data_IF_001065790059
#
_entry.id   IF_001065790059
#
_cell.length_a   1.000
_cell.length_b   1.000
_cell.length_c   1.000
_cell.angle_alpha   90.00
_cell.angle_beta   90.00
_cell.angle_gamma   90.00
#
_symmetry.space_group_name_H-M   'P 1'
#
loop_
_entity.id
_entity.type
_entity.pdbx_description
1 polymer ?
#
# COMPACT_ATOMS: atom_id res chain seq x y z
N UNK A 1 -5.15 23.00 14.37
CA UNK A 1 -6.56 22.42 14.30
C UNK A 1 -6.44 21.43 13.51
N UNK A 2 -6.78 19.96 13.67
CA UNK A 2 -6.64 19.06 13.19
C UNK A 2 -8.05 18.43 12.23
N UNK A 3 -8.01 18.45 11.00
CA UNK A 3 -9.35 18.63 9.90
C UNK A 3 -9.78 17.30 10.25
N UNK A 4 -10.42 16.83 11.04
CA UNK A 4 -11.03 15.10 11.24
C UNK A 4 -11.77 14.59 9.77
N UNK A 5 -12.72 15.80 9.39
CA UNK A 5 -13.87 15.57 7.92
C UNK A 5 -13.27 14.52 6.47
N UNK A 6 -11.67 16.19 6.77
CA UNK A 6 -10.98 15.74 5.56
C UNK A 6 -10.25 14.43 5.56
N UNK A 7 -10.07 13.80 6.78
CA UNK A 7 -9.32 12.88 7.24
C UNK A 7 -10.23 11.53 6.92
N UNK A 8 -11.68 11.90 7.33
CA UNK A 8 -12.67 10.86 7.42
C UNK A 8 -12.77 10.41 5.61
N UNK A 9 -13.22 11.98 5.15
CA UNK A 9 -13.36 12.00 3.31
C UNK A 9 -12.33 10.86 2.50
N UNK A 10 -11.05 10.91 2.80
CA UNK A 10 -10.28 10.35 2.50
C UNK A 10 -9.66 8.95 2.68
N UNK A 11 -10.43 8.45 3.95
CA UNK A 11 -10.51 6.99 4.78
C UNK A 11 -12.08 6.27 4.56
N UNK A 12 -12.76 6.17 3.49
CA UNK A 12 -13.83 6.20 3.27
C UNK A 12 -14.76 6.16 4.75
N UNK A 13 -15.35 7.47 5.13
CA UNK A 13 -15.70 7.85 5.35
C UNK A 13 -15.82 7.32 7.34
N UNK A 14 -14.75 6.52 7.54
CA UNK A 14 -13.94 5.99 8.81
C UNK A 14 -13.21 6.94 9.60
N UNK A 15 -13.02 6.66 10.88
CA UNK A 15 -11.74 7.75 11.40
C UNK A 15 -10.53 7.03 11.05
N UNK A 16 -10.21 8.04 10.70
CA UNK A 16 -8.25 7.27 10.25
C UNK A 16 -7.46 7.08 11.28
N UNK A 17 -6.65 6.01 11.74
CA UNK A 17 -5.99 5.63 12.38
C UNK A 17 -4.71 6.22 12.55
N UNK A 18 -4.16 6.25 13.61
CA UNK A 18 -2.53 7.05 14.23
C UNK A 18 -1.62 6.18 13.37
N UNK A 19 -1.39 5.24 12.77
CA UNK A 19 -0.76 4.33 12.33
C UNK A 19 -1.02 4.10 10.80
N UNK A 20 -0.11 5.07 9.72
CA UNK A 20 -0.32 4.81 8.68
C UNK A 20 0.86 3.87 7.49
N UNK A 21 -0.03 3.62 6.63
CA UNK A 21 0.61 2.27 5.95
C UNK A 21 0.60 3.31 4.50
N UNK A 22 2.00 3.62 4.17
CA UNK A 22 2.45 4.63 3.15
C UNK A 22 3.79 3.44 2.46
N UNK A 23 3.34 3.76 0.96
CA UNK A 23 4.39 3.55 0.17
C UNK A 23 5.32 4.30 0.17
N UNK A 24 6.72 3.67 -0.06
CA UNK A 24 8.20 4.20 0.12
C UNK A 24 8.37 5.27 -1.32
N UNK A 25 8.79 5.89 -1.40
CA UNK A 25 8.93 7.41 -2.55
C UNK A 25 9.82 6.13 -3.03
N UNK A 26 9.59 5.83 -4.65
CA UNK A 26 9.80 4.86 -5.65
C UNK A 26 9.75 5.30 -7.56
N UNK A 27 10.06 4.58 -8.11
CA UNK A 27 9.40 4.42 -9.60
C UNK A 27 9.41 6.26 -10.28
N UNK A 28 8.25 6.42 -10.89
CA UNK A 28 8.38 7.73 -11.29
C UNK A 28 8.33 8.92 -10.03
N UNK A 29 7.72 9.07 -9.03
CA UNK A 29 7.68 10.00 -8.13
C UNK A 29 9.20 10.21 -7.48
N UNK A 30 10.23 9.42 -7.57
CA UNK A 30 11.55 9.70 -7.55
C UNK A 30 12.64 10.22 -8.24
N UNK A 31 12.83 11.94 -7.92
CA UNK A 31 13.40 12.66 -8.52
C UNK A 31 14.80 12.07 -8.83
N UNK A 32 15.40 12.01 -10.06
CA UNK A 32 17.02 11.31 -10.84
C UNK A 32 17.45 12.81 -11.02
N UNK A 33 18.62 12.68 -10.91
CA UNK A 33 19.89 13.85 -11.58
C UNK A 33 20.08 13.33 -12.74
N UNK A 34 21.09 13.86 -13.60
CA UNK A 34 21.50 13.93 -14.42
C UNK A 34 22.00 12.15 -15.17
N UNK A 35 22.96 12.09 -14.33
CA UNK A 35 23.12 10.78 -14.02
C UNK A 35 22.19 9.38 -13.83
N UNK A 36 21.05 9.89 -13.65
CA UNK A 36 20.10 8.54 -13.73
C UNK A 36 20.03 8.53 -12.55
N UNK A 37 21.02 8.71 -10.74
CA UNK A 37 21.15 8.23 -10.15
C UNK A 37 19.80 9.10 -8.95
N UNK A 38 19.71 9.07 -7.53
CA UNK A 38 18.53 9.79 -6.73
C UNK A 38 19.13 11.16 -6.68
N UNK A 39 18.35 11.82 -7.21
CA UNK A 39 18.56 13.59 -6.85
C UNK A 39 18.59 13.55 -5.68
N UNK A 40 17.94 13.41 -4.43
CA UNK A 40 17.97 13.38 -2.87
C UNK A 40 17.88 11.80 -2.53
N UNK A 41 18.70 11.42 -1.66
CA UNK A 41 18.86 10.58 -0.71
C UNK A 41 17.40 9.83 0.48
N UNK A 42 16.91 11.11 0.26
CA UNK A 42 15.61 10.83 1.74
C UNK A 42 14.30 11.46 1.19
N UNK A 43 14.44 11.49 -0.44
CA UNK A 43 13.11 12.27 -0.96
C UNK A 43 11.80 11.38 -0.02
N UNK A 44 10.58 12.30 0.35
CA UNK A 44 9.52 11.87 0.91
C UNK A 44 8.77 11.44 -0.13
N UNK A 45 7.43 10.45 0.32
CA UNK A 45 6.47 10.14 -0.73
C UNK A 45 5.52 11.34 -0.49
N UNK A 46 4.90 11.42 -1.81
CA UNK A 46 3.64 12.58 -2.04
C UNK A 46 2.60 11.86 -0.94
N UNK A 47 2.39 10.83 -0.63
CA UNK A 47 1.02 10.08 0.05
C UNK A 47 1.21 10.23 1.49
N UNK A 48 2.57 10.88 1.72
CA UNK A 48 2.77 11.43 3.36
C UNK A 48 2.59 12.84 3.71
N UNK A 49 3.16 13.71 2.55
CA UNK A 49 2.78 14.99 2.61
C UNK A 49 1.30 15.50 2.50
N UNK A 50 0.54 14.94 1.14
CA UNK A 50 -1.04 14.68 1.32
C UNK A 50 -1.56 14.26 2.83
N UNK A 51 -1.55 13.84 3.45
CA UNK A 51 -2.22 13.07 4.54
C UNK A 51 -1.67 14.13 5.54
N UNK A 52 -0.58 14.62 5.55
CA UNK A 52 -0.17 15.51 6.86
C UNK A 52 -0.71 17.14 6.41
N UNK A 53 -0.96 17.77 5.11
CA UNK A 53 -1.54 18.74 4.72
C UNK A 53 -2.64 18.36 5.00
N UNK A 54 -3.80 18.00 4.49
CA UNK A 54 -4.61 17.23 4.62
C UNK A 54 -5.45 17.65 5.93
N UNK A 55 -4.79 16.95 7.35
CA UNK A 55 -5.35 17.13 8.32
C UNK A 55 -5.02 18.26 9.07
N UNK A 56 -4.14 19.41 8.63
CA UNK A 56 -3.69 20.18 9.42
C UNK A 56 -4.01 21.29 9.21
N UNK A 57 -4.45 21.75 7.52
CA UNK A 57 -4.52 22.94 6.77
C UNK A 57 -5.86 23.02 5.90
N UNK A 58 -6.16 24.03 5.87
CA UNK A 58 -7.24 24.27 4.67
C UNK A 58 -6.64 25.23 3.98
N UNK A 59 -7.13 24.65 2.55
CA UNK A 59 -7.20 25.48 0.85
C UNK A 59 -6.93 26.88 1.12
N UNK A 60 -5.99 27.69 0.94
CA UNK A 60 -5.10 28.95 0.85
C UNK A 60 -4.24 29.33 2.03
N UNK A 61 -4.23 28.20 3.12
CA UNK A 61 -3.14 28.46 3.92
C UNK A 61 -1.47 28.49 3.69
N UNK A 62 -0.78 28.96 4.31
CA UNK A 62 0.52 28.54 3.65
C UNK A 62 1.55 27.83 4.72
N UNK A 63 2.15 26.99 4.03
CA UNK A 63 2.87 26.05 4.70
C UNK A 63 4.28 26.32 4.69
N UNK A 64 4.79 26.01 6.11
CA UNK A 64 6.63 26.31 5.78
C UNK A 64 7.25 25.11 5.98
N UNK A 65 8.15 24.84 5.45
CA UNK A 65 8.95 23.40 5.43
C UNK A 65 10.54 24.44 5.16
N UNK A 66 11.30 24.45 6.27
CA UNK A 66 12.10 24.34 6.62
C UNK A 66 13.61 23.92 5.99
N UNK A 67 12.99 22.28 5.50
CA UNK A 67 14.02 21.32 5.08
C UNK A 67 13.49 20.88 3.92
N UNK A 68 13.67 21.53 2.57
CA UNK A 68 12.72 21.28 1.36
C UNK A 68 13.11 20.74 0.63
N UNK A 69 14.59 20.30 0.53
CA UNK A 69 14.51 19.27 -0.60
C UNK A 69 14.53 19.45 -1.89
N UNK A 70 14.10 18.27 -2.14
CA UNK A 70 13.53 18.45 -3.44
C UNK A 70 11.90 18.44 -3.53
N UNK A 71 11.80 19.54 -2.69
CA UNK A 71 10.49 20.23 -3.08
C UNK A 71 8.62 19.56 -2.94
N UNK A 72 9.14 18.06 -2.10
CA UNK A 72 7.84 17.31 -1.94
C UNK A 72 6.82 17.87 -1.16
N UNK A 73 7.11 19.06 0.04
CA UNK A 73 5.94 19.57 0.24
C UNK A 73 5.19 20.57 -0.58
N UNK A 74 6.09 21.57 -1.42
CA UNK A 74 5.59 22.72 -2.30
C UNK A 74 4.46 21.90 -3.47
N UNK A 75 5.13 20.54 -4.00
CA UNK A 75 4.25 19.95 -4.79
C UNK A 75 2.88 19.78 -4.30
N UNK A 76 2.83 18.98 -3.15
CA UNK A 76 1.64 18.52 -2.53
C UNK A 76 0.97 19.78 -2.17
N UNK A 77 1.16 20.79 -1.74
CA UNK A 77 0.83 21.71 -1.11
C UNK A 77 0.11 22.55 -2.44
N UNK A 78 0.75 22.75 -3.63
CA UNK A 78 -0.12 23.26 -5.06
C UNK A 78 -0.97 22.40 -5.56
N UNK A 79 -0.95 21.34 -5.29
CA UNK A 79 -2.00 19.94 -5.52
C UNK A 79 -3.31 20.56 -4.97
N UNK A 80 -2.94 20.64 -3.64
CA UNK A 80 -4.64 21.07 -2.73
C UNK A 80 -4.90 22.53 -2.62
N UNK A 81 -4.06 23.39 -3.32
CA UNK A 81 -4.40 24.60 -3.70
C UNK A 81 -3.53 25.15 -2.19
N UNK A 82 -2.80 24.98 -1.37
CA UNK A 82 -2.13 25.59 -0.27
C UNK A 82 -1.03 26.56 -0.58
N UNK A 83 -0.85 27.50 -0.47
CA UNK A 83 0.66 27.99 -0.53
C UNK A 83 1.84 27.71 0.31
N UNK A 84 3.21 28.04 -0.12
CA UNK A 84 3.90 27.01 0.57
C UNK A 84 5.50 27.93 0.53
N UNK A 85 6.26 28.07 2.01
CA UNK A 85 7.31 28.49 1.79
C UNK A 85 8.76 27.63 1.96
N UNK A 86 9.53 27.08 1.23
CA UNK A 86 10.52 26.21 1.24
C UNK A 86 11.69 27.26 1.68
N UNK A 87 12.83 26.57 2.07
CA UNK A 87 13.86 26.99 2.54
C UNK A 87 14.83 25.54 2.49
N UNK A 88 15.98 26.07 1.32
CA UNK A 88 16.91 24.95 0.87
C UNK A 88 18.00 25.75 0.96
N UNK A 89 19.22 24.87 0.80
CA UNK A 89 20.74 25.64 0.84
C UNK A 89 21.23 25.13 -0.27
N UNK A 90 20.99 23.87 -0.84
CA UNK A 90 21.10 23.15 -2.21
C UNK A 90 20.95 23.70 -3.06
N UNK A 91 21.44 24.36 -3.96
CA UNK A 91 21.34 24.67 -5.70
C UNK A 91 20.51 24.18 -6.62
N UNK A 92 21.18 22.46 -6.01
CA UNK A 92 20.60 21.42 -7.30
C UNK A 92 19.70 20.95 -6.78
N UNK A 93 19.00 20.96 -4.94
CA UNK A 93 17.44 19.98 -4.83
C UNK A 93 16.50 21.64 -4.87
N UNK A 94 17.01 22.88 -4.70
CA UNK A 94 16.56 23.90 -5.32
C UNK A 94 15.95 23.72 -6.61
N UNK A 95 17.07 23.51 -7.84
CA UNK A 95 16.42 23.32 -8.82
C UNK A 95 15.36 22.39 -9.09
N UNK A 96 15.47 21.37 -8.79
CA UNK A 96 15.03 19.77 -8.87
C UNK A 96 13.49 20.20 -8.26
N UNK A 97 13.17 21.35 -6.98
CA UNK A 97 12.26 21.28 -6.66
C UNK A 97 11.31 22.36 -7.56
N UNK A 98 12.02 23.42 -7.70
CA UNK A 98 11.28 24.14 -8.97
C UNK A 98 10.93 23.95 -10.16
N UNK A 99 11.84 22.87 -10.40
CA UNK A 99 10.87 21.76 -12.18
C UNK A 99 9.84 21.08 -11.50
N UNK A 100 9.76 20.13 -10.56
CA UNK A 100 8.86 19.52 -9.58
C UNK A 100 7.17 20.55 -9.85
N UNK A 101 7.22 21.57 -8.66
CA UNK A 101 6.34 22.38 -8.45
C UNK A 101 5.76 23.19 -9.77
N UNK A 102 6.97 23.29 -10.78
CA UNK A 102 6.22 23.93 -12.35
C UNK A 102 5.43 23.01 -13.02
N UNK A 103 6.04 21.79 -13.07
CA UNK A 103 5.15 21.01 -13.53
C UNK A 103 4.09 20.01 -12.55
N UNK A 104 3.47 20.55 -11.91
CA UNK A 104 2.51 20.38 -10.66
C UNK A 104 1.34 21.02 -11.46
N UNK A 105 0.11 20.29 -11.86
CA UNK A 105 -0.95 21.20 -12.58
C UNK A 105 -2.56 21.26 -11.02
N UNK A 106 -2.27 22.10 -10.61
CA UNK A 106 -3.26 22.11 -9.36
C UNK A 106 -4.62 21.44 -9.32
N UNK A 107 -5.06 20.02 -8.51
CA UNK A 107 -6.15 19.96 -8.55
C UNK A 107 -7.51 20.68 -8.66
N UNK A 108 -8.46 20.93 -9.56
CA UNK A 108 -9.86 21.92 -9.49
C UNK A 108 -10.62 21.40 -9.40
N UNK A 109 -10.73 19.84 -9.07
CA UNK A 109 -11.65 18.92 -8.00
C UNK A 109 -10.72 18.26 -6.97
N UNK A 110 -11.88 17.91 -6.04
CA UNK A 110 -11.18 17.21 -4.38
C UNK A 110 -11.35 15.66 -4.89
N UNK A 111 -12.21 15.07 -5.56
CA UNK A 111 -12.67 14.23 -6.31
C UNK A 111 -11.22 13.47 -6.83
N UNK A 112 -10.75 14.40 -7.63
CA UNK A 112 -9.69 13.57 -8.32
C UNK A 112 -8.53 13.63 -8.11
N UNK A 113 -8.35 13.91 -6.42
CA UNK A 113 -7.39 13.43 -5.51
C UNK A 113 -7.27 11.91 -5.15
N UNK A 114 -7.59 10.87 -6.01
CA UNK A 114 -7.93 9.44 -5.38
C UNK A 114 -6.71 9.00 -5.54
N UNK A 115 -6.07 9.56 -4.49
CA UNK A 115 -4.74 8.27 -4.42
C UNK A 115 -5.15 7.21 -3.80
N UNK A 116 -4.89 5.66 -4.91
CA UNK A 116 -4.86 4.94 -4.70
C UNK A 116 -3.75 4.44 -3.66
N UNK A 117 -4.79 4.42 -2.52
CA UNK A 117 -3.57 3.62 -1.66
C UNK A 117 -3.72 2.15 -2.13
N UNK A 118 -2.57 1.06 -2.31
CA UNK A 118 -3.15 -0.14 -2.86
C UNK A 118 -3.92 -0.85 -1.81
N UNK A 119 -4.55 -0.47 -0.53
CA UNK A 119 -5.25 -0.85 0.07
C UNK A 119 -6.52 -0.70 0.39
N UNK A 120 -7.19 -0.36 -0.85
CA UNK A 120 -8.39 -0.28 -1.39
C UNK A 120 -9.46 -1.34 -1.39
N UNK A 121 -8.83 -2.61 -1.73
CA UNK A 121 -9.15 -4.05 -1.84
C UNK A 121 -9.58 -4.29 0.14
N UNK A 122 -10.79 -5.04 0.59
CA UNK A 122 -11.26 -5.15 1.95
C UNK A 122 -10.16 -6.45 1.76
N UNK A 123 -9.52 -6.50 3.06
CA UNK A 123 -8.51 -7.39 3.77
C UNK A 123 -9.57 -8.98 3.57
N UNK A 124 -9.52 -10.12 2.87
CA UNK A 124 -10.33 -11.12 3.48
C UNK A 124 -9.13 -12.03 4.05
N UNK A 125 -9.31 -12.56 5.08
CA UNK A 125 -8.35 -13.61 5.93
C UNK A 125 -9.01 -15.14 4.99
N UNK A 126 -7.61 -16.00 5.41
CA UNK A 126 -7.42 -16.39 4.55
C UNK A 126 -9.14 -17.65 5.40
N UNK A 127 -9.07 -18.05 6.66
CA UNK A 127 -10.82 -18.39 6.78
C UNK A 127 -12.13 -17.89 6.10
N UNK A 128 -12.33 -17.21 5.80
CA UNK A 128 -13.09 -16.16 5.16
C UNK A 128 -13.38 -17.56 3.66
N UNK A 129 -12.06 -18.09 3.43
CA UNK A 129 -12.33 -18.82 1.80
C UNK A 129 -12.67 -19.94 2.12
N UNK A 130 -12.40 -20.48 3.08
CA UNK A 130 -13.37 -21.98 3.62
C UNK A 130 -14.65 -21.47 4.43
N UNK A 131 -14.92 -20.73 5.13
CA UNK A 131 -16.72 -19.91 5.12
C UNK A 131 -17.55 -20.08 4.05
N UNK A 132 -17.28 -19.65 3.18
CA UNK A 132 -17.34 -19.46 2.12
C UNK A 132 -17.49 -20.69 0.91
N UNK A 133 -17.21 -21.85 1.56
CA UNK A 133 -17.14 -23.10 1.04
C UNK A 133 -16.22 -23.29 -0.43
N UNK A 134 -15.07 -22.40 -0.53
CA UNK A 134 -13.86 -22.29 -1.79
C UNK A 134 -12.86 -23.36 -1.21
N UNK A 135 -12.98 -23.70 -0.07
CA UNK A 135 -11.72 -24.58 0.08
C UNK A 135 -12.44 -25.37 1.22
N UNK A 136 -12.15 -26.88 1.80
CA UNK A 136 -12.74 -27.37 3.08
C UNK A 136 -11.78 -27.95 3.70
N UNK A 137 -12.01 -27.94 5.69
CA UNK A 137 -10.89 -28.61 5.96
C UNK A 137 -10.78 -29.99 5.65
N UNK A 138 -9.14 -30.32 5.66
CA UNK A 138 -8.94 -31.54 5.13
C UNK A 138 -8.26 -31.25 3.70
N UNK A 139 -8.63 -30.11 2.68
CA UNK A 139 -7.94 -29.93 1.26
C UNK A 139 -6.38 -30.23 1.95
N UNK A 140 -5.30 -30.45 0.75
CA UNK A 140 -4.14 -30.38 0.79
C UNK A 140 -4.01 -29.11 -0.38
N UNK A 141 -3.19 -28.96 -0.05
CA UNK A 141 -2.34 -26.94 -0.16
C UNK A 141 -0.89 -27.31 -0.64
N UNK A 142 -0.12 -26.97 -1.71
CA UNK A 142 0.96 -27.46 -2.26
C UNK A 142 1.85 -26.53 -2.71
N UNK A 143 3.13 -25.94 -2.94
CA UNK A 143 3.91 -24.63 -2.81
C UNK A 143 3.76 -25.08 -5.11
N UNK A 144 4.35 -24.08 -6.05
CA UNK A 144 4.48 -24.60 -7.29
C UNK A 144 4.83 -25.71 -7.89
N UNK A 145 5.90 -26.11 -7.11
CA UNK A 145 6.64 -27.22 -7.30
C UNK A 145 6.40 -28.43 -6.81
N UNK A 146 5.24 -28.81 -6.04
CA UNK A 146 4.97 -29.62 -5.33
C UNK A 146 6.11 -29.82 -3.92
N UNK A 147 7.16 -29.25 -3.65
CA UNK A 147 8.30 -29.74 -2.89
C UNK A 147 7.34 -29.97 -1.33
N UNK A 148 6.47 -28.68 -0.95
CA UNK A 148 5.95 -28.94 0.45
C UNK A 148 4.14 -29.05 0.07
N UNK A 149 3.97 -29.99 1.20
CA UNK A 149 2.37 -29.78 1.49
C UNK A 149 1.94 -29.50 2.60
N UNK A 150 0.93 -28.70 2.94
CA UNK A 150 0.30 -28.42 4.09
C UNK A 150 -1.46 -28.87 3.93
N UNK A 151 -2.03 -29.10 5.06
CA UNK A 151 -3.55 -29.30 5.44
C UNK A 151 -4.12 -28.73 5.90
N UNK A 152 -5.79 -27.97 5.38
CA UNK A 152 -6.39 -27.22 5.45
C UNK A 152 -6.91 -27.50 6.82
N UNK A 153 -6.83 -26.75 7.87
CA UNK A 153 -7.51 -26.99 9.12
C UNK A 153 -9.39 -26.05 9.31
N UNK A 154 -9.74 -26.68 10.05
CA UNK A 154 -10.99 -26.10 10.18
C UNK A 154 -11.20 -24.75 10.94
N UNK A 155 -10.09 -24.25 11.97
CA UNK A 155 -10.07 -23.46 12.44
C UNK A 155 -9.32 -22.21 10.78
N UNK A 156 -9.36 -22.77 9.92
CA UNK A 156 -8.44 -21.28 8.99
C UNK A 156 -7.05 -21.50 8.91
N UNK A 157 -5.86 -22.80 9.80
CA UNK A 157 -4.96 -22.86 10.02
C UNK A 157 -4.28 -23.72 9.00
N UNK A 158 -2.85 -23.64 8.79
CA UNK A 158 -2.47 -25.13 7.80
C UNK A 158 -2.05 -25.65 8.78
N UNK A 159 -1.61 -27.18 8.38
CA UNK A 159 -0.93 -27.88 9.46
C UNK A 159 0.05 -28.88 8.41
N UNK A 160 1.51 -28.70 8.84
CA UNK A 160 2.65 -29.44 8.07
C UNK A 160 3.03 -30.18 8.61
N UNK A 161 3.29 -31.42 8.65
CA UNK A 161 4.38 -32.02 9.46
C UNK A 161 4.40 -31.71 11.17
N UNK A 162 5.27 -30.92 11.74
CA UNK A 162 5.41 -30.43 13.29
C UNK A 162 4.43 -29.04 13.32
N UNK A 163 4.53 -28.29 12.10
CA UNK A 163 4.39 -27.14 11.91
C UNK A 163 2.50 -26.80 11.86
N UNK A 164 2.28 -25.82 12.58
CA UNK A 164 0.93 -25.20 12.29
C UNK A 164 0.83 -23.74 12.43
N UNK A 165 -0.11 -23.09 11.99
CA UNK A 165 -0.12 -21.27 11.74
C UNK A 165 -1.29 -20.89 10.81
N UNK A 166 -1.05 -20.10 10.69
CA UNK A 166 -1.17 -18.96 9.11
C UNK A 166 -0.43 -19.71 8.10
N UNK A 167 -1.37 -19.19 6.79
CA UNK A 167 -0.87 -19.70 5.36
C UNK A 167 0.72 -18.79 5.25
N UNK A 168 0.89 -17.85 5.93
CA UNK A 168 2.06 -17.30 6.15
C UNK A 168 3.22 -17.53 6.22
N UNK A 169 2.52 -17.96 7.67
CA UNK A 169 3.62 -18.82 8.67
C UNK A 169 4.49 -19.93 8.40
N UNK A 170 3.68 -20.64 7.96
CA UNK A 170 3.51 -22.47 7.33
C UNK A 170 4.82 -22.19 6.68
N UNK A 171 4.31 -21.31 5.14
CA UNK A 171 4.85 -21.00 3.98
C UNK A 171 6.42 -20.81 4.34
N UNK A 172 6.28 -19.49 5.30
CA UNK A 172 7.94 -19.47 5.84
C UNK A 172 8.71 -20.18 6.57
N UNK A 173 8.41 -20.80 7.28
CA UNK A 173 8.80 -22.03 7.91
C UNK A 173 9.19 -23.26 7.37
N UNK A 174 9.09 -23.71 6.42
CA UNK A 174 8.93 -24.34 5.38
C UNK A 174 9.97 -24.30 4.50
N UNK A 175 10.12 -23.40 3.92
CA UNK A 175 11.15 -22.62 3.21
C UNK A 175 12.46 -22.11 3.96
N UNK A 176 12.38 -22.00 5.69
CA UNK A 176 13.33 -21.87 6.15
C UNK A 176 13.59 -20.13 6.49
N UNK A 177 12.49 -19.49 5.73
CA UNK A 177 12.57 -17.99 5.62
C UNK A 177 12.29 -17.20 6.64
N UNK A 178 12.06 -16.03 6.71
CA UNK A 178 11.89 -15.13 7.45
C UNK A 178 10.41 -14.88 7.65
N UNK A 179 9.71 -14.33 6.19
CA UNK A 179 8.62 -14.34 6.10
C UNK A 179 8.17 -14.68 4.97
N UNK A 180 6.84 -14.93 4.49
CA UNK A 180 6.41 -15.33 3.44
C UNK A 180 5.00 -15.02 3.14
N UNK A 181 4.86 -14.61 1.33
CA UNK A 181 3.26 -14.32 1.13
C UNK A 181 2.38 -15.78 1.14
N UNK A 182 1.89 -16.35 1.92
CA UNK A 182 0.87 -17.32 1.68
C UNK A 182 0.22 -17.68 0.77
N UNK A 183 -0.64 -16.20 0.35
CA UNK A 183 -1.57 -16.24 -1.01
C UNK A 183 -0.57 -16.25 -2.46
N UNK A 184 0.51 -16.13 -2.37
CA UNK A 184 1.07 -16.31 -3.67
C UNK A 184 1.92 -17.24 -3.42
N UNK A 185 2.49 -18.28 -2.60
CA UNK A 185 3.21 -19.35 -2.04
C UNK A 185 2.50 -20.65 -2.26
N UNK A 186 0.98 -20.65 -1.88
CA UNK A 186 0.21 -21.95 -1.83
C UNK A 186 -0.56 -22.12 -3.02
N UNK A 187 -0.51 -23.12 -3.51
CA UNK A 187 -1.61 -23.86 -4.33
C UNK A 187 -3.03 -25.12 -3.81
N UNK A 188 -3.71 -25.31 -4.48
CA UNK A 188 -4.92 -25.73 -4.67
C UNK A 188 -5.71 -26.51 -5.79
N UNK A 189 -5.07 -27.72 -5.82
CA UNK A 189 -5.79 -28.67 -7.14
C UNK A 189 -6.55 -28.38 -7.44
N UNK A 190 -7.13 -28.10 -9.14
CA UNK A 190 -8.71 -27.70 -9.51
C UNK A 190 -8.31 -28.51 -10.85
N UNK A 191 -9.29 -29.73 -11.10
CA UNK A 191 -9.61 -30.59 -12.16
C UNK A 191 -7.66 -30.64 -12.69
N UNK A 192 -7.04 -31.28 -11.80
CA UNK A 192 -5.43 -31.10 -12.23
C UNK A 192 -4.36 -30.37 -12.78
N UNK A 193 -4.68 -29.46 -12.24
CA UNK A 193 -3.76 -28.30 -12.57
C UNK A 193 -4.35 -27.57 -11.32
N UNK A 194 -2.75 -26.76 -10.79
CA UNK A 194 -2.45 -26.51 -9.68
C UNK A 194 -2.67 -24.64 -9.70
N UNK A 195 -3.89 -24.12 -9.30
CA UNK A 195 -3.93 -22.41 -9.29
C UNK A 195 -3.71 -22.21 -7.68
N UNK A 196 -2.96 -20.86 -8.15
CA UNK A 196 -2.45 -19.94 -6.69
C UNK A 196 -3.82 -20.28 -6.36
N UNK A 197 -3.74 -19.91 -4.29
CA UNK A 197 -5.12 -19.46 -3.63
C UNK A 197 -5.56 -18.20 -3.67
N UNK A 198 -4.75 -17.56 -4.09
CA UNK A 198 -4.67 -15.86 -4.59
C UNK A 198 -6.03 -15.67 -5.10
N UNK A 199 -6.27 -17.10 -6.34
CA UNK A 199 -7.39 -17.24 -7.57
C UNK A 199 -8.92 -16.61 -6.49
N UNK A 200 -8.89 -17.88 -5.35
CA UNK A 200 -10.08 -17.84 -4.16
C UNK A 200 -10.09 -16.57 -3.96
N UNK A 201 -9.26 -16.14 -3.20
CA UNK A 201 -9.41 -14.70 -2.52
C UNK A 201 -10.02 -13.52 -3.52
N UNK A 202 -9.57 -13.47 -5.07
CA UNK A 202 -10.13 -12.50 -5.56
C UNK A 202 -11.40 -12.97 -5.64
N UNK A 203 -11.99 -14.39 -5.97
CA UNK A 203 -13.34 -15.00 -6.00
C UNK A 203 -14.05 -14.46 -5.55
N UNK A 204 -13.68 -14.10 -3.84
CA UNK A 204 -14.42 -14.13 -2.91
C UNK A 204 -14.49 -12.52 -2.89
N UNK A 205 -13.60 -11.95 -3.24
CA UNK A 205 -14.12 -9.91 -3.44
C UNK A 205 -15.14 -9.79 -3.71
N UNK A 206 -14.82 -10.41 -5.21
CA UNK A 206 -15.32 -10.22 -6.38
C UNK A 206 -17.25 -10.53 -5.92
N UNK A 207 -17.20 -11.50 -5.40
CA UNK A 207 -18.74 -11.65 -5.08
C UNK A 207 -19.42 -10.91 -3.54
N UNK A 208 -18.26 -10.74 -2.72
CA UNK A 208 -18.54 -9.84 -1.54
C UNK A 208 -18.93 -8.29 -1.79
N UNK A 209 -18.19 -7.56 -2.89
CA UNK A 209 -17.76 -5.86 -3.18
C UNK A 209 -17.81 -6.01 -4.37
N UNK A 210 -18.85 -6.58 -5.14
CA UNK A 210 -19.39 -6.46 -6.55
C UNK A 210 -20.69 -5.65 -6.45
N UNK A 211 -21.10 -4.46 -6.20
CA UNK A 211 -21.87 -3.84 -6.05
C UNK A 211 -21.80 -2.79 -6.82
#
# INVERSE_FOLDING_TARGET
TFNYEAMKAINEGTQMRSDWYLPICNGNERLKGADGKKLHPTQKPEALLYRIIMSSTQPGDIILDPFFGTGTTGAVAKILGRQFIGIERDPTYIAGAKARIDAVNPVTNMADLQFTCKRQEPRIPFGAVLEHGLLRSGDWLFDSKQRFAAKVRSDGTLAAESITGSIHKVGAMLQGLPSCNGWTFWHFEKRHNLEVIDTLRQQLRAQLYAA
#
